data_IF_390549362605
#
_entry.id   IF_390549362605
#
_cell.length_a   1.000
_cell.length_b   1.000
_cell.length_c   1.000
_cell.angle_alpha   90.00
_cell.angle_beta   90.00
_cell.angle_gamma   90.00
#
_symmetry.space_group_name_H-M   'P 1'
#
loop_
_entity.id
_entity.type
_entity.pdbx_description
1 polymer ?
#
# COMPACT_ATOMS: atom_id res chain seq x y z
N UNK A 1 -3.10 -4.07 18.68
CA UNK A 1 -3.74 -4.64 17.18
C UNK A 1 -2.26 -3.94 16.24
N UNK A 2 -1.52 -4.72 15.31
CA UNK A 2 -0.86 -4.38 14.66
C UNK A 2 -0.94 -2.90 13.72
N UNK A 3 -0.30 -1.65 14.25
CA UNK A 3 -0.30 -0.69 12.95
C UNK A 3 0.51 -1.19 11.73
N UNK A 4 0.06 -0.41 10.62
CA UNK A 4 0.17 -0.67 9.05
C UNK A 4 0.70 0.79 8.74
N UNK A 5 2.47 0.91 8.30
CA UNK A 5 2.72 2.39 7.68
C UNK A 5 3.24 1.45 6.27
N UNK A 6 2.73 2.36 5.22
CA UNK A 6 2.89 2.27 3.88
C UNK A 6 3.82 3.49 3.47
N UNK A 7 5.32 2.82 2.85
CA UNK A 7 6.23 3.64 2.42
C UNK A 7 6.45 3.67 0.81
N UNK A 8 6.18 4.27 -0.05
CA UNK A 8 6.81 4.05 -1.62
C UNK A 8 6.74 5.19 -2.32
N UNK A 9 7.07 5.39 -3.13
CA UNK A 9 6.88 7.06 -3.72
C UNK A 9 5.79 7.65 -4.54
N UNK A 10 5.52 8.72 -4.56
CA UNK A 10 4.55 9.54 -4.28
C UNK A 10 3.95 9.07 -6.28
N UNK A 11 2.76 8.76 -6.26
CA UNK A 11 1.62 8.92 -5.02
C UNK A 11 1.02 7.45 -4.65
N UNK A 12 1.60 6.39 -4.86
CA UNK A 12 1.57 4.94 -4.70
C UNK A 12 1.25 4.45 -3.12
N UNK A 13 1.64 5.05 -2.08
CA UNK A 13 1.25 4.98 -0.93
C UNK A 13 -0.20 4.90 -0.55
N UNK A 14 -0.63 6.49 -1.04
CA UNK A 14 -1.57 6.94 -0.51
C UNK A 14 -3.00 6.58 -1.39
N UNK A 15 -2.30 5.83 -2.64
CA UNK A 15 -3.24 5.17 -3.55
C UNK A 15 -4.22 3.81 -3.59
N UNK A 16 -2.54 3.04 -2.76
CA UNK A 16 -2.53 1.90 -2.04
C UNK A 16 -3.64 1.69 -0.69
N UNK A 17 -3.36 2.88 0.41
CA UNK A 17 -4.56 3.31 1.16
C UNK A 17 -5.84 3.63 0.82
N UNK A 18 -6.55 3.96 -0.43
CA UNK A 18 -7.13 4.55 -0.69
C UNK A 18 -8.43 3.16 -1.28
N UNK A 19 -7.46 2.75 -2.14
CA UNK A 19 -8.02 0.77 -2.28
C UNK A 19 -8.39 0.01 -1.24
N UNK A 20 -7.81 -0.23 -0.12
CA UNK A 20 -7.99 -0.05 1.07
C UNK A 20 -9.58 0.07 1.80
N UNK A 21 -9.20 1.89 1.46
CA UNK A 21 -10.41 2.17 2.20
C UNK A 21 -11.95 1.90 1.11
N UNK A 22 -11.26 1.45 0.04
CA UNK A 22 -12.87 1.36 -0.80
C UNK A 22 -12.87 -0.21 -0.54
N UNK A 23 -12.46 -1.46 -0.11
CA UNK A 23 -12.75 -2.58 -0.43
C UNK A 23 -13.08 -2.86 1.35
N UNK A 24 -12.87 -2.29 2.24
CA UNK A 24 -13.70 -2.23 3.26
C UNK A 24 -14.74 -0.96 4.19
N UNK A 25 -14.78 -0.59 3.20
CA UNK A 25 -16.40 0.50 3.09
C UNK A 25 -15.95 1.82 3.98
N UNK A 26 -14.58 1.90 4.34
CA UNK A 26 -13.87 2.89 5.18
C UNK A 26 -12.45 2.51 5.28
N UNK A 27 -11.82 3.54 5.15
CA UNK A 27 -10.42 3.33 6.34
C UNK A 27 -10.22 2.89 7.69
N UNK A 28 -9.63 1.44 7.73
CA UNK A 28 -8.90 0.78 8.66
C UNK A 28 -8.16 1.46 9.72
N UNK A 29 -8.22 1.69 10.95
CA UNK A 29 -7.46 2.48 12.00
C UNK A 29 -6.33 1.75 12.02
N UNK A 30 -5.17 2.41 12.47
CA UNK A 30 -3.75 2.40 12.15
C UNK A 30 -3.19 2.17 10.99
N UNK A 31 -3.47 2.32 10.13
CA UNK A 31 -3.05 2.68 8.82
C UNK A 31 -2.88 4.24 8.23
N UNK A 32 -1.47 4.22 8.12
CA UNK A 32 -0.41 5.52 7.76
C UNK A 32 0.19 5.39 6.51
N UNK A 33 0.47 6.10 5.92
CA UNK A 33 1.01 6.33 4.10
C UNK A 33 2.15 7.41 4.64
N UNK A 34 3.09 7.33 3.44
CA UNK A 34 3.86 8.36 2.98
C UNK A 34 4.21 8.19 1.96
N UNK A 35 4.56 8.96 1.00
CA UNK A 35 4.44 9.39 0.00
C UNK A 35 5.90 10.02 -0.51
N UNK A 36 6.97 9.02 -0.87
CA UNK A 36 8.21 10.17 -0.87
C UNK A 36 8.56 10.58 -2.26
N UNK A 37 8.22 11.53 -2.19
CA UNK A 37 8.61 13.49 -3.39
C UNK A 37 10.11 12.70 -4.09
N UNK A 38 10.24 12.85 -5.37
CA UNK A 38 11.99 12.86 -5.39
C UNK A 38 13.01 14.10 -5.16
N UNK A 39 11.91 14.53 -4.48
CA UNK A 39 12.84 16.19 -4.51
C UNK A 39 12.78 16.41 -2.83
N UNK A 40 12.52 15.36 -2.13
CA UNK A 40 12.60 15.11 -0.63
C UNK A 40 13.54 15.17 -0.09
N UNK A 41 14.10 15.11 1.53
CA UNK A 41 15.66 14.92 2.06
C UNK A 41 15.06 13.77 2.58
N UNK A 42 15.60 12.58 2.60
CA UNK A 42 15.48 11.48 3.22
C UNK A 42 15.77 11.48 4.81
N UNK A 43 16.15 12.35 5.32
CA UNK A 43 16.52 12.71 6.50
C UNK A 43 15.54 12.82 7.12
N UNK A 44 14.85 13.66 6.60
CA UNK A 44 13.41 14.37 7.43
C UNK A 44 12.10 13.35 6.51
N UNK A 45 12.31 13.11 6.00
CA UNK A 45 11.47 11.66 5.69
C UNK A 45 11.68 10.62 6.87
N UNK A 46 13.08 9.67 7.25
CA UNK A 46 13.05 8.96 7.80
C UNK A 46 13.05 9.35 9.59
N UNK A 47 13.02 10.86 9.76
CA UNK A 47 12.48 11.58 11.20
C UNK A 47 10.98 11.47 11.12
N UNK A 48 10.27 11.59 10.03
CA UNK A 48 8.88 11.36 9.84
C UNK A 48 8.23 10.25 9.90
N UNK A 49 8.59 9.40 9.63
CA UNK A 49 8.82 7.85 9.43
C UNK A 49 8.86 7.25 10.68
N UNK A 50 9.46 7.68 11.23
CA UNK A 50 9.67 7.15 12.58
C UNK A 50 8.80 7.43 13.59
N UNK A 51 8.16 9.13 13.55
CA UNK A 51 7.31 9.43 14.47
C UNK A 51 6.30 8.51 14.31
N UNK A 52 5.51 8.53 12.73
CA UNK A 52 4.24 7.61 12.05
C UNK A 52 4.16 6.11 12.46
N UNK A 53 5.61 5.75 12.85
CA UNK A 53 5.64 4.36 13.48
C UNK A 53 5.23 4.25 14.67
N UNK A 54 5.80 5.42 15.51
CA UNK A 54 5.33 5.57 17.33
C UNK A 54 4.31 5.79 17.65
N UNK A 55 3.16 6.31 16.49
CA UNK A 55 1.91 7.03 16.55
C UNK A 55 0.63 5.78 16.32
N UNK A 56 1.23 4.75 15.15
CA UNK A 56 0.65 3.74 14.94
C UNK A 56 0.63 2.25 15.62
N UNK A 57 1.82 2.47 16.02
CA UNK A 57 2.54 0.91 16.73
C UNK A 57 1.47 0.99 17.52
N UNK A 58 1.04 -0.18 18.41
CA UNK A 58 0.99 -0.69 19.96
C UNK A 58 1.63 -1.66 20.22
N UNK A 59 1.07 -2.54 21.50
CA UNK A 59 1.90 -3.75 22.26
C UNK A 59 1.89 -4.91 20.77
N UNK A 60 1.75 -4.74 20.14
CA UNK A 60 1.58 -6.11 18.90
C UNK A 60 2.43 -5.50 18.17
N UNK A 61 3.26 -4.19 18.16
CA UNK A 61 3.58 -3.84 17.13
C UNK A 61 3.34 -3.25 15.49
N UNK A 62 4.16 -3.15 14.53
CA UNK A 62 3.77 -2.51 13.65
C UNK A 62 4.63 -3.10 12.10
N UNK A 63 3.81 -3.49 11.32
CA UNK A 63 4.42 -3.76 9.89
C UNK A 63 4.55 -2.41 8.58
N UNK A 64 5.69 -2.22 7.95
CA UNK A 64 5.87 -1.28 7.40
C UNK A 64 5.79 -1.90 5.70
N UNK A 65 5.15 -1.23 4.98
CA UNK A 65 5.53 -2.13 3.36
C UNK A 65 5.88 -0.69 2.62
N UNK A 66 6.78 -1.03 1.65
CA UNK A 66 7.47 -0.57 0.30
C UNK A 66 7.25 -1.60 -1.25
N UNK A 67 7.16 -0.51 -1.87
CA UNK A 67 7.03 -0.43 -3.29
C UNK A 67 8.71 -1.62 -3.84
N UNK A 68 9.91 -0.79 -4.50
CA UNK A 68 10.77 -1.52 -4.46
C UNK A 68 12.09 -1.83 -3.83
N UNK A 69 12.58 -2.55 -3.67
CA UNK A 69 13.73 -2.68 -2.93
C UNK A 69 14.84 -2.15 -3.73
N UNK A 70 15.66 -1.65 -2.86
CA UNK A 70 16.73 -0.32 -3.26
C UNK A 70 16.78 0.97 -3.50
N UNK A 71 15.05 0.94 -3.31
CA UNK A 71 15.01 2.42 -3.71
C UNK A 71 14.60 3.61 -2.15
N UNK A 72 14.79 4.70 -2.20
CA UNK A 72 14.59 5.67 -1.52
C UNK A 72 13.28 4.90 -0.56
N UNK A 73 12.22 5.36 -0.78
CA UNK A 73 11.29 4.34 0.18
C UNK A 73 11.62 3.41 1.14
N UNK A 74 12.54 2.13 0.29
CA UNK A 74 12.63 1.06 0.87
C UNK A 74 13.88 1.69 1.96
N UNK A 75 14.75 2.15 1.59
CA UNK A 75 15.77 2.26 2.73
C UNK A 75 15.82 3.33 3.95
N UNK A 76 14.52 3.81 3.61
CA UNK A 76 13.78 4.66 4.51
C UNK A 76 13.12 3.81 5.94
N UNK A 77 12.29 3.03 5.14
CA UNK A 77 11.61 1.69 5.24
C UNK A 77 12.56 0.64 6.50
N UNK A 78 13.63 0.00 5.91
CA UNK A 78 14.84 -0.51 6.25
C UNK A 78 15.08 -0.08 7.53
N UNK A 79 15.53 1.44 7.77
CA UNK A 79 15.69 2.13 8.83
C UNK A 79 15.03 1.91 10.13
N UNK A 80 13.61 1.62 9.96
CA UNK A 80 12.51 1.58 10.89
C UNK A 80 12.20 -0.20 11.49
N UNK A 81 12.57 -1.20 11.09
CA UNK A 81 13.09 -2.32 10.94
C UNK A 81 13.78 -2.85 12.56
N UNK A 82 12.99 -3.34 13.58
CA UNK A 82 13.51 -4.07 14.96
C UNK A 82 12.38 -5.24 15.37
N UNK A 83 12.73 -5.04 16.54
CA UNK A 83 12.06 -6.66 17.22
C UNK A 83 10.29 -5.97 17.31
N UNK A 84 10.27 -5.07 17.01
CA UNK A 84 8.65 -4.73 17.00
C UNK A 84 8.06 -4.21 15.48
N UNK A 85 9.30 -4.28 14.99
CA UNK A 85 9.02 -3.37 13.68
C UNK A 85 9.16 -4.14 12.19
N UNK A 86 8.49 -5.12 11.59
CA UNK A 86 8.52 -5.79 10.34
C UNK A 86 8.25 -4.92 8.83
N UNK A 87 9.41 -5.00 7.87
CA UNK A 87 9.43 -4.37 7.18
C UNK A 87 9.58 -5.32 5.61
N UNK A 88 8.50 -5.05 5.08
CA UNK A 88 8.38 -5.80 3.36
C UNK A 88 7.96 -5.03 2.29
N UNK A 89 9.19 -5.53 0.94
CA UNK A 89 9.17 -5.15 -0.43
C UNK A 89 8.43 -5.69 -0.64
N UNK A 90 8.28 -5.25 -2.46
CA UNK A 90 6.94 -5.48 -3.23
C UNK A 90 5.00 -5.12 -3.12
N UNK A 91 5.09 -4.19 -2.74
CA UNK A 91 3.96 -3.98 -1.70
C UNK A 91 2.29 -4.27 -3.19
N UNK A 92 1.45 -5.33 -2.76
CA UNK A 92 0.29 -4.63 -3.59
C UNK A 92 -0.43 -4.99 -2.72
N UNK A 93 -1.55 -5.11 -3.26
CA UNK A 93 -2.80 -5.18 -2.49
C UNK A 93 -3.36 -6.21 -2.45
N UNK A 94 -2.86 -7.50 -2.93
CA UNK A 94 -3.13 -9.00 -1.96
C UNK A 94 -2.36 -8.99 -1.09
N UNK A 95 -1.04 -8.69 -0.25
CA UNK A 95 -0.38 -8.22 0.75
C UNK A 95 -0.78 -7.26 1.25
N UNK A 96 -1.31 -6.47 1.28
CA UNK A 96 -1.99 -5.16 1.96
C UNK A 96 -3.47 -5.78 2.51
N UNK A 97 -4.25 -6.55 2.10
CA UNK A 97 -5.65 -6.70 2.61
C UNK A 97 -5.48 -8.17 3.64
N UNK A 98 -4.15 -8.79 3.23
CA UNK A 98 -3.60 -9.84 4.37
C UNK A 98 -2.90 -9.18 5.10
N UNK A 99 -2.28 -8.10 5.17
CA UNK A 99 -1.93 -7.35 6.65
C UNK A 99 -3.39 -7.06 7.42
N UNK A 100 -3.98 -6.14 6.78
CA UNK A 100 -5.28 -6.00 7.44
C UNK A 100 -5.86 -7.04 8.33
N UNK A 101 -6.02 -8.66 7.51
CA UNK A 101 -6.54 -9.32 7.45
C UNK A 101 -5.67 -10.06 9.37
N UNK A 102 -4.69 -9.65 9.34
CA UNK A 102 -4.10 -10.64 10.29
C UNK A 102 -3.36 -10.17 11.17
N UNK A 103 -3.78 -8.66 11.36
CA UNK A 103 -3.14 -7.08 12.63
C UNK A 103 -3.19 -7.74 13.70
N UNK A 104 -3.54 -8.73 13.98
CA UNK A 104 -4.56 -9.56 15.85
C UNK A 104 -3.15 -10.28 15.90
N UNK A 105 -2.80 -11.24 14.65
CA UNK A 105 -1.81 -12.30 15.11
C UNK A 105 -0.66 -11.76 15.86
N UNK A 106 0.28 -12.51 16.45
CA UNK A 106 1.75 -12.51 16.36
C UNK A 106 3.16 -11.88 15.29
N UNK A 107 3.40 -10.74 15.27
CA UNK A 107 4.13 -9.82 14.68
C UNK A 107 4.64 -10.46 13.33
N UNK A 108 5.38 -11.92 13.44
CA UNK A 108 5.90 -12.96 12.71
C UNK A 108 4.57 -13.41 11.95
N UNK A 109 3.89 -14.02 11.90
CA UNK A 109 2.91 -14.60 11.43
C UNK A 109 2.09 -13.66 10.73
N UNK A 110 2.16 -12.53 11.48
CA UNK A 110 1.32 -11.28 10.08
C UNK A 110 2.34 -10.91 9.23
N UNK A 111 3.64 -10.86 9.32
CA UNK A 111 4.94 -11.03 7.83
C UNK A 111 4.57 -11.83 6.79
N UNK A 112 4.88 -13.19 7.92
CA UNK A 112 4.30 -14.35 6.92
C UNK A 112 3.39 -14.35 5.97
N UNK A 113 1.88 -14.24 6.42
CA UNK A 113 0.86 -14.11 6.11
C UNK A 113 0.81 -12.64 4.90
N UNK A 114 1.37 -12.34 5.20
CA UNK A 114 1.46 -10.71 4.29
C UNK A 114 2.47 -11.35 3.29
N UNK A 115 3.45 -11.68 2.96
CA UNK A 115 4.57 -12.38 2.21
C UNK A 115 3.85 -13.31 1.30
N UNK A 116 2.95 -13.98 1.70
CA UNK A 116 2.30 -15.21 1.28
C UNK A 116 1.11 -14.78 0.62
N UNK A 117 0.50 -13.38 0.79
CA UNK A 117 -0.71 -12.74 0.11
C UNK A 117 0.01 -12.18 -1.18
N UNK A 118 1.09 -11.27 -0.77
CA UNK A 118 1.71 -10.87 -1.91
C UNK A 118 2.43 -11.41 -2.62
N UNK A 119 3.47 -12.74 -2.77
CA UNK A 119 3.13 -13.67 -3.72
C UNK A 119 2.13 -14.54 -4.28
N UNK A 120 1.09 -15.22 -3.31
CA UNK A 120 0.25 -15.65 -4.02
C UNK A 120 -1.07 -15.43 -4.91
N UNK A 121 -0.68 -13.82 -4.87
CA UNK A 121 -1.54 -12.66 -5.64
C UNK A 121 -1.57 -12.58 -6.95
N UNK A 122 -0.21 -12.78 -7.12
CA UNK A 122 0.45 -12.53 -8.39
C UNK A 122 0.11 -14.18 -9.11
N UNK A 123 -0.93 -13.62 -9.98
CA UNK A 123 -1.18 -14.75 -10.86
C UNK A 123 -1.97 -14.24 -12.41
N UNK A 124 -1.52 -15.23 -13.23
CA UNK A 124 -1.98 -15.08 -14.73
C UNK A 124 -3.17 -15.00 -15.13
N UNK A 125 -4.00 -13.90 -15.18
CA UNK A 125 -5.70 -14.35 -15.89
C UNK A 125 -5.92 -14.85 -17.14
N UNK A 126 -6.22 -15.90 -17.73
CA UNK A 126 -6.86 -16.19 -18.92
C UNK A 126 -8.15 -16.42 -18.69
N UNK A 127 -8.66 -17.17 -20.23
CA UNK A 127 -9.71 -17.47 -20.36
C UNK A 127 -10.82 -18.53 -19.62
N UNK A 128 -9.43 -19.28 -19.58
CA UNK A 128 -9.95 -20.22 -18.94
C UNK A 128 -9.53 -20.37 -16.74
N UNK A 129 -9.23 -19.47 -16.37
CA UNK A 129 -8.73 -19.04 -15.24
C UNK A 129 -10.53 -18.88 -14.61
N UNK A 130 -10.74 -20.21 -13.05
CA UNK A 130 -12.48 -19.96 -13.01
C UNK A 130 -12.43 -18.48 -11.98
N UNK A 131 -13.61 -17.99 -12.43
CA UNK A 131 -13.87 -16.49 -11.70
C UNK A 131 -14.72 -17.10 -10.79
N UNK A 132 -13.70 -16.43 -9.45
CA UNK A 132 -14.29 -16.51 -7.66
C UNK A 132 -15.07 -16.46 -7.68
N UNK A 133 -16.61 -18.02 -7.44
CA UNK A 133 -17.97 -18.02 -6.59
C UNK A 133 -18.41 -16.48 -5.98
N UNK A 134 -17.49 -16.13 -4.93
CA UNK A 134 -17.67 -15.22 -4.54
C UNK A 134 -17.82 -13.97 -5.07
N UNK A 135 -17.30 -13.29 -6.17
CA UNK A 135 -17.12 -12.46 -6.80
C UNK A 135 -18.38 -12.26 -7.45
N UNK A 136 -18.95 -13.03 -7.97
CA UNK A 136 -20.65 -12.96 -9.05
C UNK A 136 -22.15 -12.77 -8.24
N UNK A 137 -21.61 -12.85 -6.95
CA UNK A 137 -23.01 -12.96 -6.29
C UNK A 137 -22.65 -11.52 -5.08
N UNK A 138 -21.89 -10.56 -6.03
CA UNK A 138 -21.82 -8.92 -5.38
C UNK A 138 -22.02 -8.07 -6.61
N UNK A 139 -22.09 -8.57 -7.54
CA UNK A 139 -21.97 -7.66 -8.35
C UNK A 139 -23.28 -6.81 -9.43
N UNK A 140 -24.36 -7.76 -8.81
CA UNK A 140 -25.55 -7.04 -9.13
C UNK A 140 -25.84 -5.89 -8.48
N UNK A 141 -25.21 -5.16 -7.48
CA UNK A 141 -25.75 -3.97 -6.55
C UNK A 141 -24.26 -2.73 -7.23
N UNK A 142 -23.41 -3.32 -7.62
CA UNK A 142 -22.07 -1.99 -8.12
C UNK A 142 -22.41 -1.46 -9.48
N UNK A 143 -23.79 -1.30 -9.66
CA UNK A 143 -23.96 -0.52 -11.20
C UNK A 143 -23.78 1.13 -11.22
N UNK A 144 -22.37 1.55 -10.45
CA UNK A 144 -22.52 2.26 -10.61
C UNK A 144 -21.14 2.99 -10.26
N UNK A 145 -19.89 1.48 -10.90
CA UNK A 145 -18.26 2.26 -11.43
C UNK A 145 -18.67 3.46 -12.12
N UNK A 146 -18.74 4.56 -11.85
CA UNK A 146 -18.00 5.55 -13.22
C UNK A 146 -16.63 5.53 -13.12
N UNK A 147 -16.49 4.96 -14.06
CA UNK A 147 -14.84 5.56 -14.44
C UNK A 147 -14.58 7.42 -14.68
N UNK A 148 -14.53 7.38 -13.54
CA UNK A 148 -13.86 8.97 -13.95
C UNK A 148 -12.65 9.19 -14.63
N UNK A 149 -12.69 9.08 -15.93
CA UNK A 149 -11.16 9.48 -16.89
C UNK A 149 -10.69 10.93 -16.57
N UNK A 150 -9.57 10.93 -15.54
CA UNK A 150 -8.76 12.47 -15.12
C UNK A 150 -8.50 12.69 -16.85
N UNK A 151 -8.76 13.66 -18.12
CA UNK A 151 -8.60 14.38 -18.91
C UNK A 151 -6.75 14.91 -18.34
N UNK A 152 -5.76 14.39 -18.63
CA UNK A 152 -4.96 14.97 -19.39
C UNK A 152 -5.08 15.89 -19.97
N UNK A 153 -5.17 16.96 -19.59
CA UNK A 153 -5.47 18.86 -20.33
C UNK A 153 -3.59 18.72 -21.01
N UNK A 154 -3.71 18.74 -22.25
CA UNK A 154 -2.17 18.76 -23.16
C UNK A 154 -1.97 20.58 -23.23
N UNK A 155 -1.41 21.19 -22.79
CA UNK A 155 -1.49 22.50 -23.12
C UNK A 155 -0.55 22.79 -24.69
N UNK A 156 -0.99 23.80 -25.84
CA UNK A 156 -0.69 23.54 -26.69
C UNK A 156 1.01 24.26 -26.82
N UNK A 157 1.90 23.70 -27.54
CA UNK A 157 2.90 24.03 -28.30
C UNK A 157 2.89 25.53 -29.11
N UNK A 158 3.81 27.15 -28.25
CA UNK A 158 3.62 27.65 -29.04
C UNK A 158 5.11 27.99 -29.99
N UNK A 159 4.28 28.04 -31.66
CA UNK A 159 5.45 27.68 -32.45
C UNK A 159 5.71 29.62 -32.32
N UNK A 160 6.74 30.00 -32.04
CA UNK A 160 7.51 31.23 -32.35
C UNK A 160 7.96 31.39 -33.97
N UNK A 161 7.06 31.64 -34.74
CA UNK A 161 7.99 31.93 -35.95
C UNK A 161 8.45 33.71 -36.37
N UNK A 162 10.07 33.66 -36.47
CA UNK A 162 10.81 34.07 -36.93
C UNK A 162 12.18 33.97 -37.45
#
# INVERSE_FOLDING_TARGET
MAGILIIAHAPFASALRECISHIYGGLPARIGVIDVMPDCDPVEVRAFARSEIDRLKEENGAVVLTDVFGATPANIAQSLASDTVRVLAGVNLPMLVRAVCYRTTPLETLAEKSLQGGSKGIQELDASTPANPCAMASAAAAASCAVKTAAVASEPEKVVSH
#
